data_IF_082644982564
#
_entry.id   IF_082644982564
#
_cell.length_a   1.000
_cell.length_b   1.000
_cell.length_c   1.000
_cell.angle_alpha   90.00
_cell.angle_beta   90.00
_cell.angle_gamma   90.00
#
_symmetry.space_group_name_H-M   'P 1'
#
loop_
_entity.id
_entity.type
_entity.pdbx_description
1 polymer ?
#
# COMPACT_ATOMS: atom_id res chain seq x y z
N UNK A 1 -8.04 -4.58 -11.02
CA UNK A 1 -6.56 -5.53 -11.38
C UNK A 1 -6.89 -6.38 -10.29
N UNK A 2 -7.04 -6.84 -8.94
CA UNK A 2 -6.58 -7.88 -8.34
C UNK A 2 -7.53 -9.13 -8.66
N UNK A 3 -8.60 -8.89 -9.42
CA UNK A 3 -9.55 -9.93 -9.69
C UNK A 3 -8.95 -10.88 -10.95
N UNK A 4 -8.09 -10.38 -12.33
CA UNK A 4 -7.33 -10.99 -13.01
C UNK A 4 -5.81 -11.49 -12.93
N UNK A 5 -5.26 -11.23 -11.57
CA UNK A 5 -3.72 -11.88 -11.04
C UNK A 5 -4.28 -12.97 -10.31
N UNK A 6 -5.35 -12.53 -9.51
CA UNK A 6 -5.60 -13.81 -9.00
C UNK A 6 -5.60 -15.22 -9.68
N UNK A 7 -6.54 -15.28 -10.57
CA UNK A 7 -6.72 -16.20 -11.75
C UNK A 7 -5.41 -16.59 -11.85
N UNK A 8 -4.69 -16.24 -12.33
CA UNK A 8 -3.35 -15.99 -13.41
C UNK A 8 -2.34 -16.66 -12.01
N UNK A 9 -2.36 -16.44 -10.98
CA UNK A 9 -1.54 -16.71 -9.68
C UNK A 9 -2.20 -17.95 -9.36
N UNK A 10 -3.51 -18.17 -9.40
CA UNK A 10 -4.07 -19.81 -8.78
C UNK A 10 -3.40 -20.83 -9.68
N UNK A 11 -3.06 -20.57 -10.91
CA UNK A 11 -2.48 -21.49 -11.49
C UNK A 11 -0.63 -21.93 -11.34
N UNK A 12 -0.06 -20.96 -10.68
CA UNK A 12 1.27 -21.02 -10.56
C UNK A 12 1.11 -22.02 -9.60
N UNK A 13 2.77 -22.82 -9.95
CA UNK A 13 2.81 -24.07 -8.87
C UNK A 13 4.03 -23.49 -7.67
N UNK A 14 2.90 -24.11 -6.75
CA UNK A 14 2.85 -23.63 -5.19
C UNK A 14 4.72 -24.39 -5.01
N UNK A 15 5.42 -23.48 -4.16
CA UNK A 15 6.84 -23.33 -3.77
C UNK A 15 6.05 -24.06 -2.39
N UNK A 16 7.82 -24.52 -1.64
CA UNK A 16 7.75 -24.86 -1.11
C UNK A 16 6.89 -24.93 0.85
N UNK A 17 6.54 -23.83 0.64
CA UNK A 17 5.28 -23.49 1.60
C UNK A 17 4.09 -23.51 1.23
N UNK A 18 3.49 -23.57 0.21
CA UNK A 18 2.68 -24.24 -0.30
C UNK A 18 2.06 -22.43 -0.85
N UNK A 19 2.88 -21.33 -1.14
CA UNK A 19 2.36 -20.74 -1.72
C UNK A 19 2.29 -19.87 -2.97
N UNK A 20 1.79 -19.65 -3.93
CA UNK A 20 1.28 -19.58 -4.61
C UNK A 20 1.61 -17.76 -5.64
N UNK A 21 2.26 -16.81 -5.01
CA UNK A 21 2.17 -15.36 -4.80
C UNK A 21 1.88 -14.38 -4.01
N UNK A 22 2.33 -13.40 -3.95
CA UNK A 22 2.20 -12.24 -3.09
C UNK A 22 1.40 -11.23 -4.16
N UNK A 23 0.13 -10.55 -3.82
CA UNK A 23 0.20 -9.19 -3.82
C UNK A 23 0.18 -8.33 -3.03
N UNK A 24 1.41 -7.30 -3.86
CA UNK A 24 1.31 -5.93 -3.09
C UNK A 24 0.82 -4.12 -3.26
N UNK A 25 0.17 -4.10 -2.66
CA UNK A 25 -0.95 -2.99 -2.88
C UNK A 25 -0.04 -1.94 -1.93
N UNK A 26 -0.13 -0.41 -3.02
CA UNK A 26 0.54 0.69 -2.40
C UNK A 26 -0.38 1.88 -1.83
N UNK A 27 -0.48 1.65 -0.20
CA UNK A 27 -1.27 2.45 0.91
C UNK A 27 -0.55 3.81 0.72
N UNK A 28 -0.46 4.22 1.73
CA UNK A 28 0.38 5.78 1.96
C UNK A 28 -0.26 6.15 3.80
N UNK A 29 1.00 6.62 4.45
CA UNK A 29 0.91 7.24 5.71
C UNK A 29 -0.39 7.93 6.00
N UNK A 30 -0.72 8.88 4.79
CA UNK A 30 -1.74 9.78 4.39
C UNK A 30 -3.29 8.54 5.02
N UNK A 31 -3.34 7.66 4.61
CA UNK A 31 -4.68 6.91 5.15
C UNK A 31 -4.81 6.77 6.75
N UNK A 32 -3.55 6.91 7.76
CA UNK A 32 -4.07 6.81 8.95
C UNK A 32 -3.94 8.37 9.59
N UNK A 33 -3.07 9.43 9.17
CA UNK A 33 -2.64 10.75 9.71
C UNK A 33 -2.70 11.57 8.16
N UNK A 34 -4.26 11.79 8.16
CA UNK A 34 -4.70 12.51 6.54
C UNK A 34 -4.14 14.26 6.94
N UNK A 35 -3.75 14.68 6.29
CA UNK A 35 -2.90 16.19 5.75
C UNK A 35 -4.41 16.41 5.46
N UNK A 36 -4.05 17.82 5.92
CA UNK A 36 -5.18 19.19 5.61
C UNK A 36 -5.07 19.18 4.02
N UNK A 37 -6.59 19.13 3.21
CA UNK A 37 -6.70 19.53 1.65
C UNK A 37 -6.48 18.50 1.31
N UNK A 38 -6.12 16.96 1.95
CA UNK A 38 -5.74 15.40 1.31
C UNK A 38 -7.25 14.74 1.16
N UNK A 39 -8.44 15.00 1.96
CA UNK A 39 -9.37 14.22 1.84
C UNK A 39 -9.34 13.25 1.01
N UNK A 40 -9.61 13.45 -0.27
CA UNK A 40 -9.79 12.21 -1.42
C UNK A 40 -8.64 11.01 -1.40
N UNK A 41 -7.60 11.84 -1.04
CA UNK A 41 -6.10 11.05 -1.12
C UNK A 41 -6.01 10.06 -0.02
N UNK A 42 -6.45 10.90 1.08
CA UNK A 42 -6.73 10.09 2.56
C UNK A 42 -7.61 8.81 2.54
N UNK A 43 -8.98 9.33 1.96
CA UNK A 43 -10.03 8.19 1.65
C UNK A 43 -9.45 6.94 0.88
N UNK A 44 -9.11 7.16 -0.32
CA UNK A 44 -8.48 6.47 -1.52
C UNK A 44 -7.69 5.47 -0.74
N UNK A 45 -6.25 5.89 0.30
CA UNK A 45 -5.66 5.32 0.72
C UNK A 45 -6.34 4.28 2.04
N UNK A 46 -6.76 4.71 2.71
CA UNK A 46 -7.96 4.54 3.77
C UNK A 46 -8.48 3.06 2.83
N UNK A 47 -8.85 3.24 2.02
CA UNK A 47 -9.73 2.89 1.42
C UNK A 47 -8.80 0.71 1.01
N UNK A 48 -7.78 1.51 -0.02
CA UNK A 48 -6.55 0.56 -0.03
C UNK A 48 -5.83 -0.52 1.14
N UNK A 49 -5.70 0.50 2.25
CA UNK A 49 -5.14 -0.34 3.33
C UNK A 49 -6.37 -1.26 4.74
N UNK A 50 -7.78 -0.78 4.45
CA UNK A 50 -8.95 -1.77 4.76
C UNK A 50 -8.73 -2.90 3.91
N UNK A 51 -8.65 -2.66 2.82
CA UNK A 51 -9.29 -3.88 1.72
C UNK A 51 -8.66 -4.89 1.72
N UNK A 52 -7.61 -4.87 2.30
CA UNK A 52 -5.82 -5.73 2.08
C UNK A 52 -6.16 -6.85 3.18
N UNK A 53 -6.43 -6.72 4.37
CA UNK A 53 -6.81 -7.94 5.65
C UNK A 53 -7.73 -8.84 4.52
N UNK A 54 -9.25 -8.58 4.19
CA UNK A 54 -10.25 -9.12 3.82
C UNK A 54 -10.00 -9.76 2.41
N UNK A 55 -8.91 -9.19 1.64
CA UNK A 55 -8.65 -10.17 0.63
C UNK A 55 -7.73 -11.18 0.45
N UNK A 56 -6.88 -10.51 2.19
CA UNK A 56 -5.95 -11.64 1.97
C UNK A 56 -6.52 -13.14 2.58
N UNK A 57 -7.61 -12.80 3.42
CA UNK A 57 -8.22 -13.98 4.20
C UNK A 57 -9.13 -14.53 3.10
N UNK A 58 -9.88 -13.81 1.87
CA UNK A 58 -10.29 -14.89 0.80
C UNK A 58 -9.52 -15.43 0.26
N UNK A 59 -7.96 -15.02 -0.53
CA UNK A 59 -7.08 -15.93 -1.10
C UNK A 59 -6.62 -16.74 -0.15
N UNK A 60 -6.10 -16.49 0.85
CA UNK A 60 -5.41 -17.58 1.96
C UNK A 60 -5.65 -19.21 1.71
N UNK A 61 -6.87 -19.68 1.04
CA UNK A 61 -6.41 -21.30 0.48
C UNK A 61 -6.29 -21.36 -0.74
N UNK A 62 -5.88 -20.61 -1.55
CA UNK A 62 -4.81 -20.21 -2.66
C UNK A 62 -3.81 -20.20 -2.88
N UNK A 63 -3.22 -20.06 -1.05
CA UNK A 63 -1.71 -19.75 -1.30
C UNK A 63 -1.20 -18.14 -2.20
N UNK A 64 -2.04 -17.43 -1.89
CA UNK A 64 -1.64 -15.94 -2.49
C UNK A 64 -1.99 -15.21 -1.24
N UNK A 65 -0.86 -14.17 -1.31
CA UNK A 65 -0.57 -13.07 0.25
C UNK A 65 -0.99 -12.00 -0.86
N UNK A 66 -2.05 -11.21 0.39
CA UNK A 66 -1.95 -9.83 0.23
C UNK A 66 -1.33 -8.80 1.04
N UNK A 67 -0.35 -8.01 0.72
CA UNK A 67 0.04 -6.91 1.50
C UNK A 67 -0.30 -5.73 1.18
N UNK A 68 0.51 -4.90 2.01
CA UNK A 68 0.22 -3.40 1.22
C UNK A 68 1.25 -2.51 2.17
N UNK A 69 1.86 -1.94 2.08
CA UNK A 69 3.02 -0.86 2.42
C UNK A 69 2.43 0.53 2.29
N UNK A 70 2.80 1.08 3.27
CA UNK A 70 2.18 2.79 3.70
C UNK A 70 3.39 3.20 3.35
N UNK A 71 4.13 4.22 2.68
CA UNK A 71 5.14 5.19 2.37
C UNK A 71 4.77 5.99 2.84
N UNK A 72 5.71 7.11 3.59
CA UNK A 72 5.64 8.60 4.33
C UNK A 72 5.75 9.44 2.82
N UNK A 73 6.32 10.63 2.80
CA UNK A 73 6.49 11.08 2.29
C UNK A 73 7.95 11.18 1.73
N UNK A 74 8.17 10.51 0.30
CA UNK A 74 9.06 10.06 -0.19
C UNK A 74 9.79 11.42 -1.56
N UNK A 75 11.23 11.69 -1.18
CA UNK A 75 11.89 11.98 -2.43
C UNK A 75 11.62 11.29 -4.17
N UNK A 76 11.07 12.28 -4.65
CA UNK A 76 10.43 11.65 -5.60
C UNK A 76 10.85 12.86 -7.18
N UNK A 77 10.36 12.81 -8.03
CA UNK A 77 10.84 13.53 -9.34
C UNK A 77 9.97 14.89 -9.41
N UNK A 78 8.86 14.28 -8.53
CA UNK A 78 7.25 15.42 -8.63
C UNK A 78 7.25 16.03 -7.36
N UNK A 79 8.14 15.53 -6.12
CA UNK A 79 8.48 16.10 -4.95
C UNK A 79 10.04 16.13 -4.41
N UNK A 80 10.63 17.19 -4.86
CA UNK A 80 12.18 16.95 -4.61
C UNK A 80 12.10 17.37 -3.42
N UNK A 81 13.57 16.76 -2.80
CA UNK A 81 13.85 17.06 -1.46
C UNK A 81 13.40 18.30 -1.08
N UNK A 82 12.61 18.84 0.33
CA UNK A 82 12.15 20.29 0.82
C UNK A 82 13.26 20.56 1.44
N UNK A 83 14.15 21.61 1.05
CA UNK A 83 15.54 22.33 2.19
C UNK A 83 15.05 21.83 3.55
N UNK A 84 15.97 21.83 4.42
CA UNK A 84 15.91 21.90 5.91
C UNK A 84 14.93 22.85 6.60
N UNK A 85 14.12 22.99 7.06
CA UNK A 85 13.26 24.01 7.34
C UNK A 85 14.34 25.14 8.50
N UNK A 86 14.67 26.35 7.89
CA UNK A 86 15.88 26.57 8.53
C UNK A 86 15.16 27.16 9.89
N UNK A 87 15.68 26.76 11.18
CA UNK A 87 14.67 28.07 12.08
C UNK A 87 15.01 28.73 11.89
N UNK A 88 13.55 29.26 12.48
CA UNK A 88 13.38 30.97 12.38
C UNK A 88 13.68 31.23 13.42
N UNK A 89 14.25 32.21 13.25
CA UNK A 89 15.15 32.51 14.97
C UNK A 89 13.78 32.97 15.58
N UNK A 90 13.84 32.23 16.48
CA UNK A 90 12.68 33.02 17.86
C UNK A 90 13.15 34.05 17.96
N UNK A 91 12.30 35.20 18.11
CA UNK A 91 12.73 36.31 18.96
C UNK A 91 11.65 36.26 19.72
#
# INVERSE_FOLDING_TARGET
MIRMAVLLMAENKPDQDNLRGVIINTASVAAFEGQVGQVAYAASKGAVASMTLPIARDLAREGIRVMAIAPGESTCDLIPRQPPIGRFPVL
#
